data_IF_840456545028
#
_entry.id   IF_840456545028
#
_cell.length_a   1.000
_cell.length_b   1.000
_cell.length_c   1.000
_cell.angle_alpha   90.00
_cell.angle_beta   90.00
_cell.angle_gamma   90.00
#
_symmetry.space_group_name_H-M   'P 1'
#
loop_
_entity.id
_entity.type
_entity.pdbx_description
1 polymer ?
#
# COMPACT_ATOMS: atom_id res chain seq x y z
N UNK A 1 11.32 28.30 -4.63
CA UNK A 1 10.98 27.70 -4.65
C UNK A 1 10.98 26.71 -4.33
N UNK A 2 10.63 27.14 -4.16
CA UNK A 2 10.80 26.55 -3.89
C UNK A 2 11.01 25.29 -4.32
N UNK A 3 11.50 24.78 -4.35
CA UNK A 3 11.64 23.87 -4.16
C UNK A 3 11.70 22.87 -3.52
N UNK A 4 11.40 23.00 -3.71
CA UNK A 4 10.93 22.34 -2.91
C UNK A 4 10.03 21.23 -3.28
N UNK A 5 10.00 21.06 -4.25
CA UNK A 5 8.52 20.09 -4.88
C UNK A 5 9.17 18.62 -4.90
N UNK A 6 10.39 18.69 -5.19
CA UNK A 6 10.60 17.01 -5.17
C UNK A 6 11.05 17.10 -3.76
N UNK A 7 10.85 17.41 -2.37
CA UNK A 7 11.11 17.30 -1.27
C UNK A 7 9.71 17.28 -0.95
N UNK A 8 8.50 17.10 -1.87
CA UNK A 8 7.18 16.65 -1.43
C UNK A 8 6.63 15.33 -2.20
N UNK A 9 7.72 15.17 -2.48
CA UNK A 9 7.40 13.59 -2.89
C UNK A 9 7.37 13.02 -1.96
N UNK A 10 5.84 12.17 -2.08
CA UNK A 10 5.68 10.92 -0.52
C UNK A 10 6.58 10.00 -1.03
N UNK A 11 6.78 9.42 0.17
CA UNK A 11 7.24 8.33 0.51
C UNK A 11 6.52 6.91 0.80
N UNK A 12 6.09 6.26 -0.08
CA UNK A 12 5.40 5.24 0.16
C UNK A 12 5.85 3.62 0.40
N UNK A 13 6.80 3.52 0.74
CA UNK A 13 7.69 2.34 1.31
C UNK A 13 7.44 2.36 2.71
N UNK A 14 7.06 2.93 4.06
CA UNK A 14 6.45 2.74 4.97
C UNK A 14 5.10 2.34 5.05
N UNK A 15 4.31 2.84 4.05
CA UNK A 15 2.70 1.85 3.79
C UNK A 15 2.74 0.54 3.51
N UNK A 16 4.18 0.59 2.27
CA UNK A 16 3.78 -0.79 1.35
C UNK A 16 4.24 -1.48 2.36
N UNK A 17 5.16 -1.08 3.72
CA UNK A 17 5.54 -1.86 4.80
C UNK A 17 4.52 -2.56 5.79
N UNK A 18 3.85 -1.57 5.80
CA UNK A 18 3.02 -1.67 7.09
C UNK A 18 1.74 -2.70 6.34
N UNK A 19 1.29 -2.43 5.08
CA UNK A 19 0.57 -3.48 4.16
C UNK A 19 1.28 -4.74 4.48
N UNK A 20 1.86 -5.06 3.99
CA UNK A 20 2.63 -6.25 4.03
C UNK A 20 2.40 -6.80 5.35
N UNK A 21 3.01 -6.03 6.42
CA UNK A 21 2.69 -6.69 8.23
C UNK A 21 1.50 -6.86 8.69
N UNK A 22 0.37 -6.23 7.83
CA UNK A 22 -0.70 -6.36 8.38
C UNK A 22 -1.76 -7.59 7.45
N UNK A 23 -1.04 -7.81 6.46
CA UNK A 23 -1.49 -8.81 5.82
C UNK A 23 -1.34 -10.33 5.48
N UNK A 24 0.10 -10.25 6.41
CA UNK A 24 0.65 -11.63 7.23
C UNK A 24 0.15 -11.91 8.20
N UNK A 25 -0.30 -11.04 8.97
CA UNK A 25 -0.83 -11.52 9.88
C UNK A 25 -2.19 -11.99 10.07
N UNK A 26 -2.51 -10.99 9.03
CA UNK A 26 -4.10 -11.91 8.42
C UNK A 26 -3.96 -13.21 7.96
N UNK A 27 -3.00 -13.70 7.42
CA UNK A 27 -2.86 -15.11 6.97
C UNK A 27 -3.33 -15.26 5.72
N UNK A 28 -2.87 -13.93 5.05
CA UNK A 28 -3.35 -13.99 3.56
C UNK A 28 -1.69 -13.36 2.42
N UNK A 29 -2.32 -14.31 1.35
CA UNK A 29 -0.85 -14.22 0.97
C UNK A 29 -1.10 -13.19 -0.44
N UNK A 30 -0.16 -12.57 -1.20
CA UNK A 30 -0.67 -11.56 -2.37
C UNK A 30 -1.89 -12.01 -3.04
N UNK A 31 -2.03 -12.94 -3.67
CA UNK A 31 -3.09 -13.22 -4.65
C UNK A 31 -4.29 -13.38 -3.60
N UNK A 32 -4.36 -13.30 -2.34
CA UNK A 32 -5.29 -13.23 -1.86
C UNK A 32 -5.90 -11.89 -1.54
N UNK A 33 -5.40 -11.17 -1.43
CA UNK A 33 -5.71 -9.30 -1.10
C UNK A 33 -5.74 -9.33 -2.54
N UNK A 34 -4.76 -9.53 -3.14
CA UNK A 34 -5.30 -9.27 -5.05
C UNK A 34 -6.63 -9.09 -5.50
N UNK A 35 -7.69 -10.41 -4.49
CA UNK A 35 -8.72 -10.71 -5.18
C UNK A 35 -9.57 -10.01 -4.50
N UNK A 36 -9.74 -9.82 -2.93
CA UNK A 36 -9.96 -8.82 -2.57
C UNK A 36 -10.56 -7.24 -2.38
N UNK A 37 -9.30 -6.76 -3.11
CA UNK A 37 -9.44 -5.55 -3.55
C UNK A 37 -9.24 -5.41 -4.95
N UNK A 38 -9.68 -6.39 -5.92
CA UNK A 38 -10.14 -6.40 -7.10
C UNK A 38 -8.46 -5.72 -7.98
N UNK A 39 -7.18 -6.11 -7.37
CA UNK A 39 -5.90 -6.29 -7.86
C UNK A 39 -5.61 -7.11 -8.05
N UNK A 40 -4.31 -7.17 -9.20
CA UNK A 40 -3.50 -7.86 -9.52
C UNK A 40 -2.23 -8.30 -8.11
N UNK A 41 -1.47 -9.95 -7.78
CA UNK A 41 -0.81 -10.03 -7.13
C UNK A 41 0.72 -9.21 -7.03
N UNK A 42 0.90 -9.06 -8.71
CA UNK A 42 1.67 -8.13 -9.02
C UNK A 42 1.93 -6.82 -8.72
N UNK A 43 0.86 -6.09 -8.69
CA UNK A 43 0.50 -4.45 -8.26
C UNK A 43 0.71 -4.76 -6.63
N UNK A 44 0.28 -5.76 -5.82
CA UNK A 44 0.31 -5.91 -4.74
C UNK A 44 1.92 -5.82 -4.28
N UNK A 45 2.54 -6.87 -4.89
CA UNK A 45 3.24 -6.74 -4.81
C UNK A 45 4.44 -5.60 -4.77
N UNK A 46 3.99 -4.92 -5.70
CA UNK A 46 4.92 -3.90 -5.97
C UNK A 46 4.97 -2.73 -5.00
N UNK A 47 3.39 -2.35 -4.21
CA UNK A 47 3.03 -1.57 -3.07
C UNK A 47 4.31 -2.27 -1.97
N UNK A 48 3.90 -3.00 -1.82
CA UNK A 48 4.98 -3.97 -0.34
C UNK A 48 6.51 -4.00 -1.02
N UNK A 49 7.34 -4.02 -1.87
CA UNK A 49 8.59 -4.21 -1.84
C UNK A 49 8.92 -2.71 -2.36
N UNK A 50 8.07 -2.23 -3.16
CA UNK A 50 9.50 -0.93 -4.28
C UNK A 50 8.47 0.68 -3.55
N UNK A 51 7.40 0.49 -2.85
CA UNK A 51 6.53 1.28 -2.25
C UNK A 51 5.87 2.31 -3.34
N UNK A 52 5.33 1.65 -4.87
CA UNK A 52 4.54 1.94 -5.93
C UNK A 52 3.44 2.52 -5.48
N UNK A 53 2.59 3.63 -6.37
CA UNK A 53 1.76 4.42 -5.41
C UNK A 53 0.36 3.55 -5.83
N UNK A 54 0.17 3.43 -4.93
CA UNK A 54 -1.52 2.83 -4.99
C UNK A 54 -2.41 3.71 -5.34
N UNK A 55 -3.39 3.37 -6.28
CA UNK A 55 -4.54 4.12 -6.91
C UNK A 55 -5.42 4.67 -5.57
N UNK A 56 -5.88 6.00 -5.44
CA UNK A 56 -6.98 6.27 -4.28
C UNK A 56 -7.62 5.60 -3.49
N UNK A 57 -8.67 4.81 -4.91
CA UNK A 57 -9.76 3.26 -4.36
C UNK A 57 -8.90 2.77 -3.16
N UNK A 58 -7.64 2.08 -3.88
CA UNK A 58 -6.85 0.72 -3.53
C UNK A 58 -6.38 1.28 -1.77
N UNK A 59 -6.01 2.97 -2.26
CA UNK A 59 -5.41 2.74 -0.40
C UNK A 59 -6.37 3.20 0.25
N UNK A 60 -7.34 3.72 -0.25
CA UNK A 60 -8.83 3.77 0.77
C UNK A 60 -9.10 2.23 1.48
N UNK A 61 -9.08 1.43 0.67
CA UNK A 61 -9.92 -0.21 0.64
C UNK A 61 -8.63 -1.03 1.29
N UNK A 62 -7.41 -0.38 1.16
CA UNK A 62 -6.26 -1.51 2.05
C UNK A 62 -6.29 -0.53 3.03
N UNK A 63 -7.07 0.87 3.94
CA UNK A 63 -6.31 1.08 5.09
C UNK A 63 -7.63 0.97 5.97
N UNK A 64 -8.37 0.93 5.10
CA UNK A 64 -10.06 0.20 5.95
C UNK A 64 -10.11 -0.76 5.92
N UNK A 65 -9.87 -1.69 5.12
CA UNK A 65 -9.95 -3.13 5.25
C UNK A 65 -8.66 -4.03 6.32
N UNK A 66 -7.21 -3.20 6.72
CA UNK A 66 -6.61 -3.86 7.88
C UNK A 66 -6.51 -2.59 9.02
N UNK A 67 -7.76 -1.73 8.66
CA UNK A 67 -7.56 -0.69 10.11
C UNK A 67 -5.97 0.10 9.86
N UNK A 68 -5.23 0.24 9.37
CA UNK A 68 -4.27 0.84 9.27
C UNK A 68 -4.02 2.61 9.94
N UNK A 69 -3.17 2.96 10.75
CA UNK A 69 -3.19 4.17 11.04
C UNK A 69 -2.47 4.82 10.09
N UNK A 70 -2.85 6.30 9.66
CA UNK A 70 -1.85 6.91 9.25
C UNK A 70 -1.79 8.70 9.66
N UNK A 71 -2.08 8.15 10.17
CA UNK A 71 -2.14 9.93 11.02
C UNK A 71 -1.25 10.15 11.85
#
# INVERSE_FOLDING_TARGET
>A
MRKNKETQTFDFRPLGLAIREAREKAGLSRNDLGDKVFYGERHIADIENIGSHPSFQLFHDLVTMFNISIG
#
